data_IF_240883374785
#
_entry.id   IF_240883374785
#
_cell.length_a   1.000
_cell.length_b   1.000
_cell.length_c   1.000
_cell.angle_alpha   90.00
_cell.angle_beta   90.00
_cell.angle_gamma   90.00
#
_symmetry.space_group_name_H-M   'P 1'
#
loop_
_entity.id
_entity.type
_entity.pdbx_description
1 polymer ?
#
# COMPACT_ATOMS: atom_id res chain seq x y z
N UNK A 1 17.70 19.71 2.66
CA UNK A 1 18.16 20.80 1.36
C UNK A 1 16.96 20.63 0.64
N UNK A 2 15.97 20.87 0.43
CA UNK A 2 15.03 21.06 -0.88
C UNK A 2 15.44 21.23 -1.91
N UNK A 3 16.03 21.18 -3.02
CA UNK A 3 16.51 21.90 -3.93
C UNK A 3 16.13 22.12 -5.38
N UNK A 4 15.17 21.90 -5.35
CA UNK A 4 14.09 22.36 -6.37
C UNK A 4 12.50 23.07 -6.69
N UNK A 5 12.62 24.45 -6.66
CA UNK A 5 11.14 24.90 -7.28
C UNK A 5 10.95 24.07 -8.08
N UNK A 6 9.26 23.95 -8.08
CA UNK A 6 8.94 22.86 -8.73
C UNK A 6 8.43 23.78 -9.78
N UNK A 7 8.95 23.71 -11.12
CA UNK A 7 8.82 24.35 -12.37
C UNK A 7 7.31 24.37 -12.66
N UNK A 8 6.47 25.94 -12.40
CA UNK A 8 5.12 25.83 -12.83
C UNK A 8 4.14 25.01 -12.02
N UNK A 9 4.70 25.18 -10.78
CA UNK A 9 3.65 24.70 -9.61
C UNK A 9 3.16 26.27 -9.30
N UNK A 10 1.71 26.30 -8.88
CA UNK A 10 1.66 27.19 -8.17
C UNK A 10 1.23 27.13 -6.46
N UNK A 11 2.89 26.93 -5.90
CA UNK A 11 2.90 26.09 -4.56
C UNK A 11 2.37 27.32 -3.42
N UNK A 12 1.49 27.02 -2.36
CA UNK A 12 2.06 27.67 -1.34
C UNK A 12 2.42 26.89 -0.43
N UNK A 13 2.48 27.21 0.72
CA UNK A 13 4.07 26.69 1.98
C UNK A 13 3.37 25.36 1.83
N UNK A 14 3.18 24.39 1.00
CA UNK A 14 2.55 22.91 1.52
C UNK A 14 3.59 22.45 1.56
N UNK A 15 5.28 22.47 0.92
CA UNK A 15 6.46 22.26 1.41
C UNK A 15 6.62 22.03 3.16
N UNK A 16 6.47 23.25 3.53
CA UNK A 16 6.49 23.65 5.02
C UNK A 16 5.93 23.34 5.73
N UNK A 17 4.69 23.24 5.46
CA UNK A 17 3.39 22.78 6.24
C UNK A 17 2.53 21.38 6.04
N UNK A 18 3.18 20.34 5.28
CA UNK A 18 2.70 19.45 4.68
C UNK A 18 0.62 19.54 4.36
N UNK A 19 0.97 20.58 3.57
CA UNK A 19 -0.36 20.79 2.63
C UNK A 19 -0.83 20.06 1.37
N UNK A 20 -0.77 18.67 1.24
CA UNK A 20 -1.06 18.05 -0.21
C UNK A 20 -2.61 18.67 -0.67
N UNK A 21 -3.82 19.04 0.05
CA UNK A 21 -5.12 19.22 -0.39
C UNK A 21 -4.72 20.78 -1.15
N UNK A 22 -4.10 21.63 -0.66
CA UNK A 22 -3.64 22.79 -1.29
C UNK A 22 -2.58 22.83 -2.76
N UNK A 23 -1.58 21.48 -2.35
CA UNK A 23 -0.96 21.55 -3.81
C UNK A 23 -1.82 20.35 -5.32
N UNK A 24 -2.26 19.85 -4.55
CA UNK A 24 -3.96 19.28 -5.37
C UNK A 24 -4.68 20.18 -6.14
N UNK A 25 -5.23 20.84 -5.39
CA UNK A 25 -5.89 21.74 -5.55
C UNK A 25 -5.94 22.52 -6.74
N UNK A 26 -4.67 23.50 -6.43
CA UNK A 26 -3.70 24.46 -6.89
C UNK A 26 -3.29 23.95 -8.34
N UNK A 27 -2.92 22.77 -8.38
CA UNK A 27 -1.62 22.48 -9.85
C UNK A 27 -2.56 21.41 -10.97
N UNK A 28 -3.65 20.61 -10.20
CA UNK A 28 -4.49 19.79 -11.34
C UNK A 28 -5.11 20.23 -12.63
N UNK A 29 -4.84 19.25 -13.49
CA UNK A 29 -5.83 19.75 -14.76
C UNK A 29 -6.91 19.19 -14.90
N UNK A 30 -8.14 19.67 -14.91
CA UNK A 30 -9.44 19.34 -15.54
C UNK A 30 -9.43 18.81 -16.76
N UNK A 31 -9.53 17.59 -17.18
CA UNK A 31 -9.66 16.89 -18.54
C UNK A 31 -11.16 16.98 -18.88
N UNK A 32 -11.85 17.39 -19.96
CA UNK A 32 -13.31 17.28 -20.35
C UNK A 32 -13.24 16.64 -21.82
N UNK A 33 -12.69 16.25 -22.22
CA UNK A 33 -12.61 15.12 -23.36
C UNK A 33 -12.63 14.02 -23.13
N UNK A 34 -12.65 12.80 -24.81
CA UNK A 34 -12.73 10.98 -24.26
C UNK A 34 -11.30 10.60 -24.41
N UNK A 35 -11.51 9.31 -24.06
CA UNK A 35 -10.38 8.45 -24.14
C UNK A 35 -9.81 7.98 -25.31
N UNK A 36 -9.92 9.09 -26.45
CA UNK A 36 -8.94 9.06 -27.63
C UNK A 36 -7.78 9.43 -27.84
N UNK A 37 -7.23 9.55 -27.16
CA UNK A 37 -6.10 9.63 -26.53
C UNK A 37 -5.11 8.45 -25.78
N UNK A 38 -5.94 7.51 -25.53
CA UNK A 38 -5.12 6.52 -24.78
C UNK A 38 -4.75 5.58 -25.80
N UNK A 39 -3.21 5.03 -25.96
CA UNK A 39 -2.35 4.29 -26.21
C UNK A 39 -2.49 3.00 -26.34
N UNK A 40 -2.51 2.10 -27.26
CA UNK A 40 -2.00 0.48 -27.21
C UNK A 40 -1.05 0.04 -26.17
N UNK A 41 -1.66 -0.46 -25.67
CA UNK A 41 -0.38 -1.38 -24.53
C UNK A 41 0.37 -1.85 -25.23
N UNK A 42 1.79 -1.36 -24.54
CA UNK A 42 3.13 -1.97 -25.17
C UNK A 42 3.34 -3.06 -25.17
N UNK A 43 4.86 -3.57 -25.35
CA UNK A 43 4.94 -4.89 -25.36
C UNK A 43 5.20 -4.98 -24.44
N UNK A 44 5.45 -4.63 -23.43
CA UNK A 44 6.10 -4.82 -21.82
C UNK A 44 4.86 -5.54 -20.85
N UNK A 45 3.76 -3.85 -21.32
CA UNK A 45 2.80 -4.35 -20.81
C UNK A 45 2.40 -5.79 -21.07
N UNK A 46 1.87 -6.04 -22.37
CA UNK A 46 1.11 -7.11 -22.88
C UNK A 46 1.79 -8.75 -22.63
N UNK A 47 3.31 -8.27 -22.21
CA UNK A 47 4.35 -9.58 -21.52
C UNK A 47 3.72 -9.60 -20.15
N UNK A 48 4.05 -8.97 -19.55
CA UNK A 48 3.65 -8.74 -17.73
C UNK A 48 2.52 -9.13 -17.42
N UNK A 49 1.39 -8.88 -18.40
CA UNK A 49 0.18 -8.97 -17.79
C UNK A 49 -0.44 -10.60 -18.74
N UNK A 50 0.70 -10.49 -19.68
CA UNK A 50 0.34 -12.24 -20.28
C UNK A 50 0.77 -13.45 -18.84
N UNK A 51 1.88 -12.50 -18.35
CA UNK A 51 2.55 -13.88 -16.82
C UNK A 51 1.80 -13.57 -16.01
N UNK A 52 0.90 -12.49 -15.61
CA UNK A 52 0.39 -12.47 -14.49
C UNK A 52 -0.76 -13.10 -14.47
N UNK A 53 -1.71 -13.05 -15.86
CA UNK A 53 -2.60 -14.21 -16.67
C UNK A 53 -2.40 -15.80 -16.30
N UNK A 54 -1.14 -16.12 -16.36
CA UNK A 54 -1.08 -17.57 -16.49
C UNK A 54 -0.71 -18.01 -14.83
N UNK A 55 -0.26 -16.92 -13.82
CA UNK A 55 0.20 -17.02 -12.62
C UNK A 55 -1.39 -17.43 -11.93
N UNK A 56 -2.34 -16.29 -12.35
CA UNK A 56 -3.40 -16.47 -11.97
C UNK A 56 -4.69 -17.54 -12.09
N UNK A 57 -3.96 -17.82 -12.99
CA UNK A 57 -4.93 -18.95 -13.66
C UNK A 57 -4.79 -20.39 -12.84
N UNK A 58 -3.00 -20.55 -12.12
CA UNK A 58 -2.52 -21.57 -11.62
C UNK A 58 -2.84 -21.71 -10.49
N UNK A 59 -3.02 -20.21 -9.70
CA UNK A 59 -3.68 -19.73 -8.52
C UNK A 59 -4.91 -20.52 -8.35
N UNK A 60 -6.16 -19.98 -9.38
CA UNK A 60 -7.79 -21.15 -8.87
C UNK A 60 -7.19 -22.34 -9.22
N UNK A 61 -6.54 -22.90 -10.11
CA UNK A 61 -6.42 -24.61 -10.43
C UNK A 61 -5.77 -25.15 -8.62
N UNK A 62 -5.07 -24.39 -7.98
CA UNK A 62 -4.90 -24.85 -6.40
C UNK A 62 -5.87 -24.43 -6.00
N UNK A 63 -6.88 -23.71 -6.15
CA UNK A 63 -8.05 -23.72 -5.16
C UNK A 63 -7.79 -22.54 -4.72
N UNK A 64 -7.07 -21.34 -4.77
CA UNK A 64 -6.80 -19.92 -4.82
C UNK A 64 -5.96 -19.26 -3.74
N UNK A 65 -4.88 -20.44 -3.83
CA UNK A 65 -3.49 -19.92 -3.33
C UNK A 65 -2.63 -20.64 -4.49
N UNK A 66 -1.49 -19.58 -4.92
CA UNK A 66 -0.74 -20.61 -5.63
C UNK A 66 0.49 -20.75 -4.94
N UNK A 67 1.10 -19.65 -3.88
CA UNK A 67 2.17 -20.55 -2.85
C UNK A 67 2.18 -19.41 -1.82
N UNK A 68 2.54 -20.16 -0.29
CA UNK A 68 2.64 -19.57 0.65
C UNK A 68 4.43 -19.23 1.59
N UNK A 69 4.11 -17.85 1.93
CA UNK A 69 5.35 -18.26 3.30
C UNK A 69 5.11 -19.24 4.39
N UNK A 70 5.79 -19.95 4.97
CA UNK A 70 6.18 -20.47 5.80
C UNK A 70 7.04 -20.65 7.02
N UNK A 71 8.31 -19.25 6.51
CA UNK A 71 9.18 -19.52 7.41
C UNK A 71 9.71 -17.83 7.36
N UNK A 72 9.28 -16.87 7.20
CA UNK A 72 9.56 -15.52 7.67
C UNK A 72 7.95 -15.23 7.68
N UNK A 73 7.88 -13.84 8.82
CA UNK A 73 6.91 -13.28 8.95
C UNK A 73 7.01 -11.68 8.23
N UNK A 74 6.25 -11.40 7.30
CA UNK A 74 6.26 -10.47 6.49
C UNK A 74 7.08 -8.61 6.99
N UNK A 75 7.24 -8.18 5.93
CA UNK A 75 7.93 -6.88 6.68
C UNK A 75 8.17 -6.10 5.58
N UNK A 76 8.67 -4.48 5.79
CA UNK A 76 9.15 -4.02 4.65
C UNK A 76 10.20 -4.54 4.24
N UNK A 77 11.49 -5.09 5.46
CA UNK A 77 13.06 -5.84 4.55
C UNK A 77 12.37 -7.17 4.71
N UNK A 78 11.80 -7.78 5.01
CA UNK A 78 11.97 -8.93 5.15
C UNK A 78 11.92 -10.30 3.83
N UNK A 79 11.89 -9.33 2.84
CA UNK A 79 12.49 -9.65 1.45
C UNK A 79 12.93 -8.68 0.52
N UNK A 80 14.49 -9.38 -0.13
CA UNK A 80 14.62 -8.60 -0.89
C UNK A 80 13.77 -8.16 -2.12
N UNK A 81 15.00 -7.38 -3.02
CA UNK A 81 14.30 -7.09 -4.50
C UNK A 81 13.40 -8.24 -5.53
N UNK A 82 12.15 -8.21 -5.69
CA UNK A 82 11.62 -9.32 -6.29
C UNK A 82 10.48 -9.10 -7.78
N UNK A 83 10.68 -9.50 -8.73
CA UNK A 83 9.87 -9.16 -10.05
C UNK A 83 8.77 -10.08 -10.20
N UNK A 84 8.03 -9.81 -11.25
CA UNK A 84 7.17 -10.73 -11.57
C UNK A 84 6.92 -11.91 -12.01
N UNK A 85 8.10 -11.86 -12.91
CA UNK A 85 9.27 -12.90 -13.36
C UNK A 85 10.64 -12.99 -13.41
N UNK A 86 10.98 -13.87 -13.77
CA UNK A 86 12.85 -14.37 -14.11
C UNK A 86 13.16 -13.78 -15.51
N UNK A 87 14.24 -11.82 -15.95
CA UNK A 87 14.33 -11.02 -16.62
C UNK A 87 13.57 -10.20 -16.77
N UNK A 88 12.31 -10.18 -16.17
CA UNK A 88 11.30 -8.69 -16.25
C UNK A 88 12.01 -7.73 -15.43
N UNK A 89 13.03 -7.56 -14.33
CA UNK A 89 13.38 -6.48 -14.06
C UNK A 89 13.48 -4.70 -14.85
N UNK A 90 13.76 -5.35 -16.13
CA UNK A 90 13.90 -3.79 -16.72
C UNK A 90 12.76 -3.74 -17.60
N UNK A 91 11.54 -5.03 -17.52
CA UNK A 91 10.05 -4.68 -18.19
C UNK A 91 9.30 -3.76 -17.27
N UNK A 92 9.53 -3.96 -15.81
CA UNK A 92 8.78 -3.69 -15.37
C UNK A 92 9.00 -1.85 -14.83
N UNK A 93 8.20 -0.81 -15.19
CA UNK A 93 8.20 0.23 -14.84
C UNK A 93 7.43 0.75 -13.52
N UNK A 94 6.85 -0.09 -12.87
CA UNK A 94 6.73 0.06 -11.58
C UNK A 94 7.16 -1.36 -11.14
N UNK A 95 8.15 -1.45 -10.01
CA UNK A 95 8.83 -2.94 -9.17
C UNK A 95 8.58 -2.67 -7.92
N UNK A 96 8.06 -3.90 -7.18
CA UNK A 96 8.04 -3.94 -5.88
C UNK A 96 6.97 -5.44 -5.70
N UNK A 97 7.34 -6.15 -4.75
CA UNK A 97 6.55 -7.41 -4.79
C UNK A 97 6.01 -7.41 -2.95
N UNK A 98 5.07 -8.14 -2.77
CA UNK A 98 4.84 -8.28 -1.49
C UNK A 98 5.45 -9.24 -0.73
N UNK A 99 6.12 -10.00 -1.06
CA UNK A 99 6.95 -11.26 -0.89
C UNK A 99 8.28 -11.49 -1.84
N UNK A 100 8.68 -12.49 -2.24
CA UNK A 100 10.33 -12.91 -3.00
C UNK A 100 9.35 -13.28 -4.19
N UNK A 101 8.01 -13.80 -4.68
CA UNK A 101 7.39 -14.33 -5.51
C UNK A 101 6.23 -13.77 -6.06
N UNK A 102 5.90 -13.23 -6.69
CA UNK A 102 4.21 -13.26 -7.19
C UNK A 102 3.24 -14.02 -6.79
N UNK A 103 2.49 -13.11 -6.31
CA UNK A 103 1.26 -14.18 -5.69
C UNK A 103 1.30 -14.95 -4.47
N UNK A 104 2.67 -14.87 -3.76
CA UNK A 104 3.22 -15.71 -2.85
C UNK A 104 2.23 -15.24 -1.72
N UNK A 105 1.76 -15.99 -1.04
CA UNK A 105 0.63 -15.31 0.38
C UNK A 105 2.27 -15.09 1.69
N UNK A 106 1.85 -14.15 2.56
CA UNK A 106 2.46 -14.13 4.06
C UNK A 106 2.00 -13.88 5.42
N UNK A 107 2.19 -14.17 6.33
CA UNK A 107 2.24 -13.58 7.63
C UNK A 107 2.80 -12.60 7.78
N UNK A 108 1.49 -11.54 8.27
CA UNK A 108 1.54 -10.01 8.36
C UNK A 108 2.36 -9.79 9.65
N UNK A 109 2.90 -8.84 10.14
CA UNK A 109 3.49 -8.78 11.38
C UNK A 109 2.14 -8.20 12.45
N UNK A 110 1.13 -7.40 11.82
CA UNK A 110 0.30 -6.62 12.62
C UNK A 110 -1.32 -7.74 11.83
N UNK A 111 -0.90 -8.67 11.70
CA UNK A 111 -2.49 -9.43 10.81
C UNK A 111 -2.65 -10.30 11.88
N UNK A 112 -3.94 -10.88 11.81
CA UNK A 112 -4.46 -12.22 12.52
C UNK A 112 -3.29 -13.65 12.00
N UNK A 113 -3.31 -14.17 12.87
CA UNK A 113 -2.45 -15.50 12.33
C UNK A 113 -3.66 -16.70 11.98
N UNK A 114 -4.50 -16.75 13.18
CA UNK A 114 -5.42 -18.13 12.38
C UNK A 114 -6.06 -18.40 11.02
N UNK A 115 -6.13 -17.10 10.53
CA UNK A 115 -6.98 -17.18 9.40
C UNK A 115 -5.52 -17.65 8.63
N UNK A 116 -4.26 -17.42 8.63
CA UNK A 116 -3.35 -17.86 7.94
C UNK A 116 -2.78 -18.90 7.96
N UNK A 117 -3.18 -19.74 9.72
CA UNK A 117 -2.79 -20.63 9.96
C UNK A 117 -3.41 -21.43 8.85
N UNK A 118 -4.94 -21.55 9.05
CA UNK A 118 -6.03 -22.15 8.67
C UNK A 118 -6.11 -22.00 6.79
N UNK A 119 -5.31 -21.32 6.16
CA UNK A 119 -5.00 -21.01 4.79
C UNK A 119 -4.21 -22.08 4.45
N UNK A 120 -3.09 -22.51 5.28
CA UNK A 120 -1.84 -23.20 5.28
C UNK A 120 -1.96 -24.18 5.47
N UNK A 121 -2.63 -25.29 6.72
CA UNK A 121 -3.57 -26.28 6.65
C UNK A 121 -4.38 -26.84 5.54
N UNK A 122 -5.32 -25.78 5.03
CA UNK A 122 -6.25 -26.18 3.91
C UNK A 122 -5.33 -26.31 2.63
N UNK A 123 -4.34 -25.44 2.26
CA UNK A 123 -3.59 -25.92 1.01
C UNK A 123 -2.27 -26.68 0.88
N UNK A 124 -1.98 -27.46 2.56
CA UNK A 124 -1.10 -28.49 2.53
C UNK A 124 0.20 -27.46 2.84
N UNK A 125 0.55 -26.42 3.43
CA UNK A 125 1.42 -25.87 4.01
C UNK A 125 1.78 -25.94 5.30
N UNK A 126 2.92 -25.94 5.95
CA UNK A 126 2.80 -26.32 7.34
C UNK A 126 4.06 -24.90 8.31
N UNK A 127 3.68 -23.96 8.67
CA UNK A 127 3.73 -22.94 9.39
C UNK A 127 5.14 -23.21 9.89
N UNK A 128 6.71 -22.94 10.14
CA UNK A 128 7.85 -22.98 10.93
C UNK A 128 7.52 -22.84 12.67
N UNK A 129 8.22 -23.84 13.80
CA UNK A 129 7.94 -23.91 15.05
C UNK A 129 8.40 -21.98 15.37
N UNK A 130 9.37 -21.83 14.69
CA UNK A 130 9.87 -19.92 14.70
C UNK A 130 8.41 -19.22 14.47
N UNK A 131 7.87 -19.32 13.81
CA UNK A 131 6.85 -18.47 12.82
C UNK A 131 5.52 -18.56 14.27
N UNK A 132 5.19 -19.54 14.57
CA UNK A 132 4.28 -19.98 15.50
C UNK A 132 4.95 -18.81 17.05
N UNK A 133 6.02 -19.31 17.33
CA UNK A 133 6.89 -18.74 19.00
C UNK A 133 6.51 -17.25 18.48
N UNK A 134 6.92 -16.13 17.53
CA UNK A 134 6.87 -15.34 17.28
C UNK A 134 5.08 -14.73 17.69
N UNK A 135 4.56 -15.11 16.77
CA UNK A 135 2.89 -14.70 16.89
C UNK A 135 2.24 -15.10 18.40
N UNK A 136 2.70 -16.51 19.04
CA UNK A 136 2.21 -17.07 19.90
C UNK A 136 2.64 -16.09 21.19
N UNK A 137 3.85 -15.78 21.35
CA UNK A 137 4.65 -15.25 22.49
C UNK A 137 4.91 -14.15 22.38
N UNK A 138 5.10 -13.23 21.55
CA UNK A 138 5.69 -11.59 21.10
C UNK A 138 4.49 -11.46 20.64
N UNK A 139 3.96 -11.29 19.34
CA UNK A 139 2.42 -10.77 19.00
C UNK A 139 1.19 -11.00 19.80
N UNK A 140 0.61 -9.54 19.72
CA UNK A 140 -0.61 -9.50 20.29
C UNK A 140 -1.88 -9.04 18.83
N UNK A 141 -1.83 -9.90 18.74
CA UNK A 141 -3.43 -9.37 17.58
C UNK A 141 -4.09 -8.55 18.03
N UNK A 142 -4.65 -8.10 16.49
CA UNK A 142 -6.19 -6.80 16.95
C UNK A 142 -7.04 -7.75 17.66
N UNK A 143 -7.40 -9.03 17.14
CA UNK A 143 -8.37 -9.65 18.08
C UNK A 143 -8.19 -10.24 19.48
N UNK A 144 -7.14 -10.37 19.81
CA UNK A 144 -6.36 -10.76 21.22
C UNK A 144 -6.83 -9.70 22.21
N UNK A 145 -6.22 -8.22 21.60
CA UNK A 145 -6.35 -7.00 21.90
C UNK A 145 -7.68 -6.92 22.28
N UNK A 146 -8.74 -6.71 21.62
CA UNK A 146 -10.33 -6.64 21.71
C UNK A 146 -10.95 -7.48 22.56
N UNK A 147 -10.77 -8.88 22.61
CA UNK A 147 -11.49 -10.19 23.14
C UNK A 147 -10.85 -9.57 24.80
N UNK A 148 -9.77 -9.43 24.90
CA UNK A 148 -8.84 -9.09 26.22
C UNK A 148 -9.54 -7.84 27.01
N UNK A 149 -10.02 -7.25 26.59
CA UNK A 149 -11.17 -5.95 26.67
C UNK A 149 -12.46 -6.37 27.07
N UNK A 150 -12.93 -7.57 26.89
CA UNK A 150 -14.46 -7.60 26.98
C UNK A 150 -14.17 -8.73 28.56
N UNK A 151 -15.65 -8.61 28.99
CA UNK A 151 -15.97 -9.13 30.17
C UNK A 151 -16.30 -10.04 29.91
N UNK A 152 -16.52 -11.34 30.87
CA UNK A 152 -17.30 -12.36 30.23
C UNK A 152 -18.88 -11.97 29.99
N UNK A 153 -19.39 -11.09 30.27
CA UNK A 153 -20.89 -11.01 30.35
C UNK A 153 -20.81 -10.14 28.54
N UNK A 154 -19.84 -9.29 28.71
CA UNK A 154 -19.45 -9.20 26.83
C UNK A 154 -19.71 -10.25 25.91
N UNK A 155 -18.44 -11.36 26.19
CA UNK A 155 -18.60 -12.56 25.61
C UNK A 155 -19.90 -13.03 25.01
N UNK A 156 -20.47 -13.41 26.47
CA UNK A 156 -21.62 -14.12 26.65
C UNK A 156 -22.48 -13.64 25.67
N UNK A 157 -22.73 -12.06 25.93
CA UNK A 157 -24.19 -11.42 25.49
C UNK A 157 -23.42 -11.34 23.89
N UNK A 158 -22.72 -11.90 23.47
CA UNK A 158 -22.32 -11.47 22.09
C UNK A 158 -22.36 -13.07 21.62
N UNK A 159 -21.97 -14.17 22.39
CA UNK A 159 -22.26 -15.07 21.64
C UNK A 159 -23.56 -15.92 21.60
N UNK A 160 -24.62 -15.63 22.32
CA UNK A 160 -26.04 -15.48 21.90
C UNK A 160 -26.30 -14.47 21.33
N UNK A 161 -25.89 -13.74 19.89
CA UNK A 161 -25.93 -13.00 19.19
C UNK A 161 -26.94 -11.69 19.65
N UNK A 162 -26.85 -11.16 21.20
CA UNK A 162 -27.75 -10.27 21.44
C UNK A 162 -27.09 -9.05 21.25
N UNK A 163 -25.39 -8.60 21.08
CA UNK A 163 -24.71 -7.48 20.49
C UNK A 163 -23.87 -8.56 19.56
N UNK A 164 -24.19 -7.80 17.94
CA UNK A 164 -23.24 -8.02 16.97
C UNK A 164 -22.11 -6.66 17.23
N UNK A 165 -20.95 -7.03 18.23
CA UNK A 165 -19.70 -6.62 17.64
C UNK A 165 -18.56 -7.31 16.83
N UNK A 166 -17.99 -6.60 16.07
CA UNK A 166 -17.15 -7.10 15.05
C UNK A 166 -14.99 -6.38 15.60
N UNK A 167 -15.02 -7.68 16.54
CA UNK A 167 -13.29 -7.78 16.38
C UNK A 167 -13.41 -7.93 15.42
N UNK A 168 -12.53 -7.45 14.26
CA UNK A 168 -12.18 -8.53 13.38
C UNK A 168 -11.76 -9.59 13.83
N UNK A 169 -12.46 -10.65 13.36
CA UNK A 169 -11.57 -12.18 13.98
C UNK A 169 -10.42 -12.82 13.27
N UNK A 170 -10.12 -12.11 12.29
CA UNK A 170 -8.89 -12.58 11.75
C UNK A 170 -7.63 -11.38 11.59
N UNK A 171 -7.86 -10.04 12.73
CA UNK A 171 -6.76 -9.35 12.76
C UNK A 171 -6.24 -8.91 11.72
N UNK A 172 -7.33 -8.36 11.09
CA UNK A 172 -7.08 -7.73 9.24
C UNK A 172 -7.36 -5.95 9.66
N UNK A 173 -6.61 -5.89 8.90
CA UNK A 173 -6.41 -3.58 9.12
C UNK A 173 -7.23 -3.22 7.96
N UNK A 174 -8.17 -2.05 7.74
CA UNK A 174 -8.57 -1.33 6.96
C UNK A 174 -7.45 -0.29 6.90
N UNK A 175 -7.33 0.12 6.00
CA UNK A 175 -6.58 1.05 5.52
C UNK A 175 -6.81 2.09 4.57
N UNK A 176 -7.09 3.99 4.51
CA UNK A 176 -7.16 4.42 3.60
C UNK A 176 -5.63 5.40 3.46
N UNK A 177 -4.28 4.44 3.35
CA UNK A 177 -3.12 5.90 3.62
C UNK A 177 -3.08 6.75 2.53
N UNK A 178 -2.76 7.70 2.70
CA UNK A 178 -1.73 8.74 1.70
C UNK A 178 -0.93 8.73 1.63
N UNK A 179 -0.93 7.50 0.35
CA UNK A 179 0.54 7.08 0.08
C UNK A 179 1.10 8.32 -1.25
N UNK A 180 0.39 9.42 -1.48
CA UNK A 180 0.73 10.84 -2.28
C UNK A 180 1.79 11.24 -1.25
N UNK A 181 1.78 11.05 -0.25
CA UNK A 181 2.68 12.02 0.73
C UNK A 181 4.35 11.47 0.57
N UNK A 182 4.51 10.19 0.37
CA UNK A 182 5.79 9.96 0.59
C UNK A 182 6.45 10.19 -1.14
N UNK A 183 5.34 10.56 -2.30
CA UNK A 183 6.01 11.22 -3.08
C UNK A 183 6.33 12.82 -3.24
N UNK A 184 5.17 13.59 -2.57
CA UNK A 184 5.31 14.65 -2.72
C UNK A 184 6.44 15.38 -1.60
N UNK A 185 6.68 14.67 -0.71
CA UNK A 185 7.64 14.63 0.08
C UNK A 185 9.06 14.38 0.46
N UNK A 186 9.04 13.20 -0.06
CA UNK A 186 10.24 12.50 0.31
C UNK A 186 10.07 11.72 2.25
N UNK A 187 10.98 10.72 1.81
CA UNK A 187 11.09 10.02 3.61
C UNK A 187 11.46 11.27 4.44
N UNK A 188 12.79 11.65 3.41
CA UNK A 188 13.46 12.10 5.32
C UNK A 188 13.12 13.58 5.67
N UNK A 189 11.91 14.01 5.19
CA UNK A 189 10.85 14.76 5.29
C UNK A 189 10.00 14.63 6.23
N UNK A 190 9.11 13.34 5.50
CA UNK A 190 8.07 12.53 6.70
C UNK A 190 9.11 12.34 8.31
N UNK A 191 10.30 11.56 8.04
CA UNK A 191 10.89 11.70 9.49
C UNK A 191 10.87 12.41 10.20
N UNK A 192 11.72 13.92 9.88
CA UNK A 192 11.56 14.66 10.35
C UNK A 192 10.19 15.35 10.70
N UNK A 193 9.56 15.64 10.00
CA UNK A 193 8.01 15.74 10.56
C UNK A 193 7.75 15.07 11.88
N UNK A 194 7.86 13.46 11.82
CA UNK A 194 7.87 12.57 12.94
C UNK A 194 8.54 12.94 14.02
N UNK A 195 9.47 13.36 14.04
CA UNK A 195 10.94 13.37 14.97
C UNK A 195 10.46 14.70 15.66
N UNK A 196 9.87 15.50 15.02
CA UNK A 196 9.42 17.00 15.45
C UNK A 196 8.05 16.72 16.92
N UNK A 197 6.98 15.70 16.24
CA UNK A 197 6.08 15.13 16.77
C UNK A 197 6.16 14.68 17.86
N UNK A 198 7.51 13.37 17.79
CA UNK A 198 7.92 12.40 19.46
C UNK A 198 8.51 13.87 20.22
N UNK A 199 9.48 14.86 19.99
CA UNK A 199 10.07 16.06 20.57
C UNK A 199 9.21 16.92 21.35
N UNK A 200 8.18 17.06 20.38
CA UNK A 200 6.79 17.52 21.75
C UNK A 200 6.13 17.05 22.20
N UNK A 201 6.28 16.16 22.55
CA UNK A 201 5.58 14.50 23.65
C UNK A 201 6.80 14.90 24.69
N UNK A 202 8.26 15.07 24.58
CA UNK A 202 9.03 15.22 25.61
C UNK A 202 8.59 15.96 26.91
N UNK A 203 7.70 17.06 26.83
CA UNK A 203 7.62 17.86 28.06
C UNK A 203 6.37 17.44 28.64
N UNK A 204 5.30 16.78 28.25
CA UNK A 204 4.26 15.70 28.36
C UNK A 204 4.85 15.13 29.88
N UNK A 205 3.48 14.67 30.74
CA UNK A 205 3.45 13.97 32.08
C UNK A 205 3.28 12.39 31.29
N UNK A 206 4.15 11.76 31.54
CA UNK A 206 4.62 9.70 31.24
C UNK A 206 3.45 9.44 31.86
N UNK A 207 2.22 9.82 31.56
CA UNK A 207 1.16 9.02 31.55
C UNK A 207 0.82 7.86 30.58
N UNK A 208 -0.07 7.01 30.90
CA UNK A 208 -0.22 5.40 29.77
C UNK A 208 -0.24 5.74 28.37
N UNK A 209 -1.34 7.18 28.06
CA UNK A 209 -1.94 7.75 26.48
C UNK A 209 -0.42 7.87 25.92
N UNK A 210 0.47 9.01 26.94
CA UNK A 210 1.57 9.46 26.27
C UNK A 210 2.64 8.58 25.76
N UNK A 211 2.58 7.26 27.21
CA UNK A 211 3.51 6.31 26.39
C UNK A 211 3.36 5.47 25.06
N UNK A 212 2.01 5.19 25.36
CA UNK A 212 1.60 4.58 23.69
C UNK A 212 1.81 5.33 22.51
N UNK A 213 1.37 6.95 22.64
CA UNK A 213 1.69 7.88 21.78
C UNK A 213 3.14 7.74 21.22
N UNK A 214 3.96 7.88 21.86
CA UNK A 214 5.66 8.21 21.93
C UNK A 214 6.00 6.90 21.14
N UNK A 215 5.30 5.50 21.34
CA UNK A 215 5.79 3.85 21.31
C UNK A 215 5.23 4.34 19.19
N UNK A 216 4.52 4.85 19.28
CA UNK A 216 3.62 5.16 17.96
C UNK A 216 4.18 5.76 16.83
N UNK A 217 4.78 6.76 17.33
CA UNK A 217 5.32 7.68 16.79
C UNK A 217 7.05 6.52 16.62
N UNK A 218 7.36 6.67 17.60
CA UNK A 218 8.81 6.02 17.21
C UNK A 218 8.70 4.57 16.08
N UNK A 219 7.73 3.77 16.23
CA UNK A 219 7.37 2.44 15.36
C UNK A 219 7.05 3.75 13.77
N UNK A 220 6.22 4.46 13.66
CA UNK A 220 6.18 5.10 12.39
C UNK A 220 7.60 5.52 11.89
N UNK A 221 8.50 6.42 12.48
CA UNK A 221 9.44 6.81 12.04
C UNK A 221 10.83 5.48 12.19
N UNK A 222 10.46 4.27 12.67
CA UNK A 222 11.16 2.82 11.91
C UNK A 222 10.78 2.25 10.95
N UNK A 223 9.23 2.61 10.72
CA UNK A 223 8.37 1.86 9.64
C UNK A 223 9.18 3.26 8.16
N UNK A 224 9.20 4.08 8.04
CA UNK A 224 9.29 5.26 7.16
C UNK A 224 11.37 4.88 7.17
N UNK A 225 11.86 4.59 7.66
CA UNK A 225 13.81 4.27 7.51
C UNK A 225 13.16 2.51 6.79
N UNK A 226 12.44 1.94 7.35
CA UNK A 226 12.42 0.39 6.61
C UNK A 226 11.77 0.41 5.09
N UNK A 227 11.28 1.15 4.81
CA UNK A 227 10.39 1.55 3.83
C UNK A 227 11.57 2.40 2.45
N UNK A 228 12.57 3.07 3.51
CA UNK A 228 13.68 3.39 2.01
C UNK A 228 14.64 2.44 2.14
N UNK A 229 15.54 1.45 2.44
CA UNK A 229 15.88 0.47 2.56
C UNK A 229 14.99 -0.83 1.56
N UNK A 230 13.76 -0.83 1.87
CA UNK A 230 13.24 -1.53 0.77
C UNK A 230 13.31 -0.80 -0.59
N UNK A 231 13.17 0.12 -0.57
CA UNK A 231 13.25 1.10 -1.89
C UNK A 231 14.24 1.07 -2.60
N UNK A 232 15.62 1.02 -1.46
CA UNK A 232 17.01 0.61 -1.63
C UNK A 232 17.46 -0.48 -2.16
N UNK A 233 16.72 -1.47 -1.93
CA UNK A 233 16.78 -2.42 -2.61
C UNK A 233 16.36 -3.15 -4.24
N UNK A 234 15.40 -2.39 -4.67
CA UNK A 234 14.82 -2.24 -6.05
C UNK A 234 15.74 -1.07 -6.45
N UNK A 235 16.66 -0.62 -5.92
CA UNK A 235 17.67 0.48 -6.42
C UNK A 235 17.17 2.08 -6.85
N UNK A 236 16.31 2.51 -5.90
CA UNK A 236 15.35 3.55 -5.97
C UNK A 236 15.67 4.60 -5.01
N UNK A 237 16.21 5.90 -4.60
CA UNK A 237 16.26 6.97 -3.44
C UNK A 237 15.16 7.80 -3.39
N UNK A 238 13.98 7.41 -2.01
CA UNK A 238 12.86 7.81 -1.78
C UNK A 238 12.86 9.14 -0.81
N UNK A 239 14.40 9.22 -0.42
CA UNK A 239 14.79 9.91 0.28
C UNK A 239 14.36 11.68 0.25
N UNK A 240 14.35 12.02 -1.02
CA UNK A 240 13.56 12.86 -1.66
C UNK A 240 12.64 13.17 -2.05
N UNK A 241 11.80 14.11 -2.74
CA UNK A 241 10.78 14.61 -3.30
C UNK A 241 10.71 13.43 -4.52
N UNK A 242 9.47 13.36 -5.22
CA UNK A 242 9.85 12.34 -6.83
C UNK A 242 9.81 13.65 -7.76
N UNK A 243 10.55 13.70 -8.93
CA UNK A 243 10.86 14.40 -9.38
C UNK A 243 10.59 14.66 -10.76
N UNK A 244 9.85 13.62 -11.00
CA UNK A 244 9.02 13.04 -12.77
C UNK A 244 7.63 11.92 -12.07
N UNK A 245 6.96 11.79 -13.41
CA UNK A 245 5.83 11.11 -13.27
C UNK A 245 6.17 9.84 -12.75
N UNK A 246 7.23 8.90 -13.55
CA UNK A 246 7.65 7.65 -12.87
C UNK A 246 7.91 7.51 -11.58
N UNK A 247 8.84 8.61 -10.68
CA UNK A 247 9.22 8.40 -9.46
C UNK A 247 8.27 9.03 -8.40
N UNK A 248 7.14 9.38 -9.28
CA UNK A 248 5.64 10.26 -8.41
C UNK A 248 4.60 8.56 -8.24
N UNK A 249 5.08 7.53 -9.36
CA UNK A 249 4.08 6.78 -9.13
C UNK A 249 4.93 5.44 -8.80
N UNK A 250 5.93 5.39 -8.49
CA UNK A 250 7.37 4.46 -7.99
C UNK A 250 7.08 4.78 -6.50
N UNK A 251 7.15 6.06 -6.16
CA UNK A 251 6.90 6.56 -4.82
C UNK A 251 5.66 6.02 -3.74
N UNK A 252 4.74 6.75 -4.10
CA UNK A 252 2.99 5.75 -3.90
C UNK A 252 3.16 4.95 -4.30
N UNK A 253 3.56 3.60 -5.27
CA UNK A 253 3.56 2.96 -4.62
C UNK A 253 4.34 1.87 -3.41
N UNK A 254 5.41 2.50 -3.60
CA UNK A 254 6.08 1.93 -2.43
C UNK A 254 5.86 2.40 -0.66
N UNK A 255 5.00 3.56 -1.02
CA UNK A 255 4.11 4.15 0.43
C UNK A 255 2.97 2.75 0.91
N UNK A 256 2.33 2.33 -0.67
CA UNK A 256 1.14 0.88 -0.52
C UNK A 256 1.60 -0.16 -0.48
N UNK A 257 2.64 -0.35 -0.82
CA UNK A 257 3.88 -1.55 -0.46
C UNK A 257 3.62 -2.05 0.62
N UNK A 258 4.39 -0.97 0.94
CA UNK A 258 4.69 -0.79 3.10
C UNK A 258 3.40 -0.92 3.80
N UNK A 259 2.25 -0.75 3.70
CA UNK A 259 1.24 -0.49 3.83
C UNK A 259 0.68 -2.28 3.85
N UNK A 260 0.77 -2.76 2.67
CA UNK A 260 0.52 -4.52 2.60
C UNK A 260 1.46 -5.39 3.07
N UNK A 261 2.54 -4.67 3.05
CA UNK A 261 3.56 -6.00 4.02
C UNK A 261 3.47 -6.09 5.00
N UNK A 262 2.92 -5.07 5.84
CA UNK A 262 2.83 -5.11 7.29
C UNK A 262 1.39 -4.90 7.98
N UNK A 263 0.57 -4.96 6.84
CA UNK A 263 -1.06 -5.24 7.39
C UNK A 263 -1.67 -6.65 6.47
N UNK A 264 -2.29 -7.05 7.30
CA UNK A 264 -3.33 -8.15 6.45
C UNK A 264 -4.49 -7.20 6.23
N UNK A 265 -4.88 -6.63 5.42
CA UNK A 265 -5.93 -6.38 4.63
C UNK A 265 -7.27 -6.79 4.19
N UNK A 266 -8.02 -6.21 4.37
CA UNK A 266 -9.65 -6.34 3.64
C UNK A 266 -9.79 -5.40 2.57
N UNK A 267 -9.50 -4.44 3.25
CA UNK A 267 -9.27 -3.09 2.50
C UNK A 267 -8.45 -2.46 2.46
N UNK A 268 -7.31 -2.31 1.59
CA UNK A 268 -6.58 -1.73 1.27
C UNK A 268 -6.90 -0.59 0.58
N UNK A 269 -7.53 0.59 0.81
CA UNK A 269 -8.16 1.36 -0.28
C UNK A 269 -6.68 2.63 -0.41
N UNK A 270 -6.40 2.84 -1.91
CA UNK A 270 -5.32 4.05 -2.22
C UNK A 270 -6.21 5.22 -2.01
N UNK A 271 -7.63 5.38 -2.29
CA UNK A 271 -7.63 6.63 -2.77
C UNK A 271 -7.61 7.15 -3.92
N UNK A 272 -8.12 8.48 -3.68
CA UNK A 272 -7.34 9.04 -4.86
C UNK A 272 -6.81 9.59 -5.80
N UNK A 273 -5.30 9.25 -6.37
CA UNK A 273 -4.45 9.46 -6.85
C UNK A 273 -4.31 9.63 -8.61
N UNK A 274 -5.18 9.79 -9.04
CA UNK A 274 -5.42 10.79 -10.36
C UNK A 274 -4.92 11.93 -10.91
N UNK A 275 -5.62 12.80 -9.89
CA UNK A 275 -5.47 13.98 -9.64
C UNK A 275 -3.83 14.13 -9.09
N UNK A 276 -3.57 13.53 -8.11
CA UNK A 276 -2.24 14.24 -8.01
C UNK A 276 -1.19 13.84 -8.92
N UNK A 277 -1.24 12.46 -9.23
CA UNK A 277 -0.22 12.01 -10.15
C UNK A 277 -0.23 12.99 -11.49
N UNK A 278 -1.64 13.36 -11.86
CA UNK A 278 -1.80 14.41 -13.14
C UNK A 278 -1.16 15.42 -13.16
N UNK A 279 -0.53 16.00 -11.74
CA UNK A 279 0.67 17.02 -11.97
C UNK A 279 2.00 16.89 -12.10
N UNK A 280 2.18 15.47 -12.24
CA UNK A 280 3.24 15.02 -12.74
C UNK A 280 3.51 14.95 -13.80
N UNK A 281 2.04 14.16 -14.46
CA UNK A 281 2.03 13.73 -15.94
C UNK A 281 2.16 15.10 -16.72
N UNK A 282 1.32 15.98 -16.65
CA UNK A 282 0.97 17.44 -17.63
C UNK A 282 2.52 18.06 -17.58
N UNK A 283 3.18 18.20 -16.41
CA UNK A 283 4.44 19.00 -16.02
C UNK A 283 5.45 18.36 -17.50
N UNK A 284 5.53 16.47 -16.90
CA UNK A 284 6.51 15.89 -17.92
C UNK A 284 5.90 15.74 -19.67
N UNK A 285 4.69 15.77 -19.37
CA UNK A 285 4.40 16.35 -20.83
C UNK A 285 4.69 17.84 -21.58
N UNK A 286 4.65 18.61 -20.89
CA UNK A 286 5.25 20.03 -21.28
C UNK A 286 6.46 20.30 -21.47
N UNK A 287 7.25 19.33 -20.80
CA UNK A 287 8.76 19.66 -20.63
C UNK A 287 9.05 18.37 -21.52
N UNK A 288 8.13 17.73 -22.46
CA UNK A 288 8.55 17.06 -23.48
C UNK A 288 9.11 15.46 -22.75
N UNK A 289 8.98 15.25 -21.72
CA UNK A 289 9.81 13.66 -21.23
C UNK A 289 9.24 12.78 -20.82
N UNK A 290 7.92 12.86 -21.19
CA UNK A 290 6.65 11.75 -20.53
C UNK A 290 5.79 11.62 -22.17
N UNK A 291 5.84 10.64 -22.75
CA UNK A 291 4.83 10.63 -24.12
C UNK A 291 3.26 9.78 -23.26
N UNK A 292 2.44 10.06 -24.01
CA UNK A 292 0.68 9.44 -23.78
C UNK A 292 1.26 7.64 -23.38
N UNK A 293 1.93 6.82 -24.47
CA UNK A 293 2.22 5.70 -24.80
C UNK A 293 2.93 5.52 -23.13
N UNK A 294 3.92 6.36 -22.32
CA UNK A 294 4.97 5.89 -21.59
C UNK A 294 3.88 6.10 -20.32
N UNK A 295 2.80 7.06 -19.90
CA UNK A 295 2.21 7.98 -18.97
C UNK A 295 0.91 6.39 -18.85
N UNK A 296 0.51 5.95 -20.27
CA UNK A 296 -0.09 4.77 -19.85
C UNK A 296 0.54 3.93 -19.11
N UNK A 297 1.43 3.26 -19.48
CA UNK A 297 2.50 2.48 -19.04
C UNK A 297 2.75 1.76 -17.97
N UNK A 298 2.91 3.43 -17.51
CA UNK A 298 3.13 3.64 -15.78
C UNK A 298 1.45 3.00 -14.80
N UNK A 299 0.48 3.71 -15.53
CA UNK A 299 -0.86 3.20 -15.38
C UNK A 299 -1.11 1.60 -15.14
N UNK A 300 -1.38 1.14 -16.20
CA UNK A 300 -1.06 -0.31 -16.59
C UNK A 300 -0.64 -0.69 -15.27
N UNK A 301 1.28 -0.70 -15.10
CA UNK A 301 2.06 -1.55 -14.53
C UNK A 301 1.31 -1.23 -12.97
N UNK A 302 0.59 0.13 -12.56
CA UNK A 302 0.40 0.34 -11.29
C UNK A 302 -0.68 -0.12 -11.05
N UNK A 303 -1.23 -0.81 -11.71
CA UNK A 303 -2.72 -1.19 -11.83
C UNK A 303 -2.33 -2.89 -11.68
N UNK A 304 -1.69 -3.15 -12.22
CA UNK A 304 -0.99 -4.67 -12.18
C UNK A 304 -0.62 -5.25 -11.16
N UNK A 305 -0.01 -4.22 -10.53
CA UNK A 305 0.82 -4.56 -8.81
C UNK A 305 -0.49 -4.64 -7.52
N UNK A 306 -1.59 -3.37 -7.71
CA UNK A 306 -2.58 -3.65 -7.10
C UNK A 306 -3.50 -5.02 -7.21
N UNK A 307 -3.42 -5.64 -8.60
CA UNK A 307 -4.14 -6.95 -8.67
C UNK A 307 -3.18 -7.78 -8.01
N UNK A 308 -2.02 -7.84 -8.15
CA UNK A 308 -1.08 -8.82 -7.24
C UNK A 308 -1.09 -8.82 -5.45
N UNK A 309 -2.10 -7.84 -5.00
CA UNK A 309 -2.02 -7.96 -3.80
C UNK A 309 -2.58 -8.62 -3.40
N UNK A 310 -2.49 -10.12 -2.37
CA UNK A 310 -2.79 -11.23 -2.52
C UNK A 310 -2.57 -11.21 -0.78
N UNK A 311 -3.82 -11.83 0.43
CA UNK A 311 -3.66 -12.59 1.44
C UNK A 311 -3.79 -13.93 1.62
N UNK A 312 -3.68 -14.41 2.86
CA UNK A 312 -3.98 -16.08 2.97
C UNK A 312 -5.51 -15.86 3.74
N UNK A 313 -6.25 -17.08 2.62
CA UNK A 313 -7.45 -16.95 2.64
C UNK A 313 -7.84 -18.64 2.63
N UNK A 314 -9.09 -18.82 3.43
CA UNK A 314 -9.60 -20.07 3.32
C UNK A 314 -10.92 -19.99 2.05
N UNK A 315 -10.78 -20.78 1.98
CA UNK A 315 -12.04 -21.37 0.21
C UNK A 315 -13.36 -20.99 0.84
N UNK A 316 -13.96 -20.89 2.05
CA UNK A 316 -15.01 -20.75 2.37
C UNK A 316 -15.15 -19.08 2.25
N UNK A 317 -13.83 -18.47 3.19
CA UNK A 317 -13.92 -16.64 3.17
C UNK A 317 -14.37 -16.33 1.67
N UNK A 318 -13.34 -17.10 0.75
CA UNK A 318 -13.52 -16.61 -0.80
C UNK A 318 -14.69 -17.06 -1.25
N UNK A 319 -15.30 -17.89 -1.09
CA UNK A 319 -16.99 -18.17 -1.62
C UNK A 319 -17.91 -17.22 -1.14
N UNK A 320 -17.98 -16.46 0.55
CA UNK A 320 -18.53 -15.73 1.02
C UNK A 320 -18.12 -14.31 0.15
N UNK A 321 -17.04 -14.18 -0.01
CA UNK A 321 -16.97 -12.99 -0.75
C UNK A 321 -16.84 -12.88 -2.55
N UNK A 322 -16.83 -13.91 -3.05
CA UNK A 322 -16.81 -14.35 -4.69
C UNK A 322 -15.71 -13.84 -5.14
N UNK A 323 -14.63 -14.69 -4.49
CA UNK A 323 -13.43 -14.46 -4.59
C UNK A 323 -12.37 -14.26 -3.37
N UNK A 324 -10.73 -13.74 -3.57
CA UNK A 324 -10.30 -13.30 -2.79
C UNK A 324 -9.84 -11.83 -2.66
N UNK A 325 -10.92 -10.76 -1.98
CA UNK A 325 -11.01 -9.33 -2.31
C UNK A 325 -10.06 -8.76 -1.09
N UNK A 326 -9.25 -8.02 -2.15
CA UNK A 326 -8.38 -6.94 -1.18
C UNK A 326 -8.79 -5.49 -1.62
N UNK A 327 -9.64 -5.47 -1.55
CA UNK A 327 -10.20 -3.99 -1.76
C UNK A 327 -9.27 -2.91 -2.20
N UNK A 328 -8.20 -2.49 -3.33
CA UNK A 328 -7.65 -2.06 -3.07
C UNK A 328 -8.09 -1.01 -3.89
N UNK A 329 -9.15 0.04 -3.47
CA UNK A 329 -10.46 1.34 -4.19
C UNK A 329 -9.57 2.03 -4.49
N UNK A 330 -9.31 2.44 -5.71
CA UNK A 330 -9.56 3.44 -6.34
C UNK A 330 -10.40 4.83 -6.71
N UNK A 331 -10.68 5.91 -6.01
CA UNK A 331 -11.73 6.80 -6.51
C UNK A 331 -10.95 7.72 -7.45
N UNK A 332 -12.09 7.62 -8.50
CA UNK A 332 -11.68 8.67 -9.76
C UNK A 332 -12.81 10.08 -9.77
N UNK A 333 -12.19 10.63 -10.19
CA UNK A 333 -13.29 11.83 -10.70
C UNK A 333 -13.88 12.62 -10.10
N UNK A 334 -14.41 13.01 -9.63
CA UNK A 334 -15.30 14.12 -8.52
C UNK A 334 -15.11 15.48 -8.98
N UNK A 335 -15.32 16.64 -7.46
CA UNK A 335 -15.28 17.63 -7.89
C UNK A 335 -14.62 18.35 -6.93
N UNK A 336 -13.58 19.31 -6.89
CA UNK A 336 -12.60 20.00 -6.60
C UNK A 336 -13.81 21.23 -5.46
N UNK A 337 -12.54 21.29 -4.44
CA UNK A 337 -13.78 22.59 -4.09
C UNK A 337 -13.88 23.90 -4.35
N UNK A 338 -13.53 24.17 -5.51
CA UNK A 338 -13.72 25.42 -6.39
C UNK A 338 -14.74 25.50 -7.02
N UNK A 339 -15.21 23.72 -7.67
CA UNK A 339 -16.41 23.21 -8.05
C UNK A 339 -16.01 22.72 -9.61
N UNK A 340 -14.80 22.79 -9.71
CA UNK A 340 -14.30 22.10 -10.37
C UNK A 340 -13.85 20.87 -11.20
N UNK A 341 -14.45 19.74 -12.13
CA UNK A 341 -13.82 18.35 -12.21
C UNK A 341 -12.68 18.24 -11.89
N UNK A 342 -12.23 17.30 -11.53
CA UNK A 342 -11.13 16.53 -11.02
C UNK A 342 -11.13 15.48 -11.74
N UNK A 343 -12.09 15.28 -12.67
CA UNK A 343 -11.45 13.94 -14.00
C UNK A 343 -10.17 14.57 -14.76
N UNK A 344 -9.21 13.64 -14.78
CA UNK A 344 -8.00 14.20 -15.34
C UNK A 344 -7.77 13.20 -16.15
N UNK A 345 -6.83 13.10 -17.39
CA UNK A 345 -6.17 11.92 -18.44
C UNK A 345 -6.17 10.89 -17.52
N UNK A 346 -5.56 10.50 -16.47
CA UNK A 346 -5.31 9.49 -15.55
C UNK A 346 -6.59 8.71 -15.08
N UNK A 347 -8.02 9.18 -14.97
CA UNK A 347 -9.32 9.00 -14.73
C UNK A 347 -9.32 7.61 -15.89
N UNK A 348 -9.33 7.51 -16.97
CA UNK A 348 -9.48 6.62 -18.17
C UNK A 348 -8.05 5.49 -18.25
#
# INVERSE_FOLDING_TARGET
IMKTEWRGFKGNKWQSEVNLRDFIQNNYTSYDGDETFLAEPTQATDTLWGMLKELQKQERAKGGVLDMETEVVSGLTAYGAAYIGEGTKDLEKVVGLQTDKPLKRAFMPYGGIKMAEQACTTYGYEPSEKLHEIFHKYCKTHNDGVFDAYTPEMKLVRHNHILTGLPDTYGRGRIVGDYRRVALYGIDFLIAEKQKDLNQMGDREMIDEVIRLREEVAMQIKALKGLKEMAASYGFDISQPAQNAREAVQWLYFGYLGAVKTQNGAAMSVGRISTFLDIYFERDFQEGTLTEADAQELIDHLVMKFRMVKFARIPSYNQLFSGDPVWATLEVGGMGQDGRSMVTKNDF
#
